data_IF_260342059474
#
_entry.id   IF_260342059474
#
_cell.length_a   1.000
_cell.length_b   1.000
_cell.length_c   1.000
_cell.angle_alpha   90.00
_cell.angle_beta   90.00
_cell.angle_gamma   90.00
#
_symmetry.space_group_name_H-M   'P 1'
#
loop_
_entity.id
_entity.type
_entity.pdbx_description
1 polymer ?
#
# COMPACT_ATOMS: atom_id res chain seq x y z
N UNK A 1 -19.04 -13.11 -26.48
CA UNK A 1 -18.22 -13.94 -27.43
C UNK A 1 -16.93 -13.26 -27.71
N UNK A 2 -15.98 -12.93 -26.50
CA UNK A 2 -14.77 -12.87 -26.28
C UNK A 2 -13.32 -13.83 -26.49
N UNK A 3 -14.10 -15.16 -25.64
CA UNK A 3 -13.73 -16.07 -25.06
C UNK A 3 -13.20 -17.38 -25.60
N UNK A 4 -13.44 -17.19 -27.27
CA UNK A 4 -12.79 -18.43 -27.84
C UNK A 4 -11.23 -18.03 -28.88
N UNK A 5 -10.74 -17.52 -28.28
CA UNK A 5 -8.87 -16.96 -28.90
C UNK A 5 -8.17 -16.68 -27.25
N UNK A 6 -8.62 -16.94 -26.47
CA UNK A 6 -7.43 -16.94 -25.49
C UNK A 6 -6.62 -18.17 -24.86
N UNK A 7 -5.44 -17.60 -24.38
CA UNK A 7 -4.97 -18.97 -24.03
C UNK A 7 -5.57 -19.37 -22.24
N UNK A 8 -5.08 -20.97 -22.16
CA UNK A 8 -6.11 -21.38 -20.92
C UNK A 8 -5.84 -20.56 -19.88
N UNK A 9 -4.51 -19.82 -19.27
CA UNK A 9 -4.18 -18.99 -18.25
C UNK A 9 -5.30 -18.01 -18.21
N UNK A 10 -4.81 -17.27 -19.05
CA UNK A 10 -5.58 -15.96 -19.83
C UNK A 10 -7.30 -16.56 -19.71
N UNK A 11 -7.80 -17.45 -19.44
CA UNK A 11 -9.23 -17.55 -19.20
C UNK A 11 -9.40 -18.07 -17.47
N UNK A 12 -8.64 -18.62 -16.84
CA UNK A 12 -8.70 -18.93 -15.17
C UNK A 12 -8.57 -17.86 -14.79
N UNK A 13 -7.86 -16.65 -15.63
CA UNK A 13 -7.57 -15.19 -14.72
C UNK A 13 -8.79 -15.35 -14.66
N UNK A 14 -9.88 -14.77 -16.05
CA UNK A 14 -10.67 -13.53 -16.24
C UNK A 14 -12.02 -14.52 -15.36
N UNK A 15 -12.43 -16.09 -15.30
CA UNK A 15 -12.98 -16.72 -14.25
C UNK A 15 -12.86 -16.32 -12.75
N UNK A 16 -11.46 -15.93 -12.49
CA UNK A 16 -10.98 -15.79 -10.71
C UNK A 16 -11.40 -14.21 -10.83
N UNK A 17 -11.38 -13.36 -11.55
CA UNK A 17 -11.74 -12.02 -11.45
C UNK A 17 -13.47 -11.54 -11.90
N UNK A 18 -14.06 -12.41 -12.45
CA UNK A 18 -15.14 -12.72 -12.86
C UNK A 18 -16.01 -12.84 -10.77
N UNK A 19 -15.15 -14.30 -10.23
CA UNK A 19 -15.94 -14.68 -9.34
C UNK A 19 -15.82 -13.56 -8.04
N UNK A 20 -14.63 -12.93 -8.16
CA UNK A 20 -14.27 -11.37 -7.53
C UNK A 20 -15.32 -10.58 -7.16
N UNK A 21 -15.77 -10.06 -8.81
CA UNK A 21 -16.92 -8.82 -8.99
C UNK A 21 -18.04 -9.50 -9.17
N UNK A 22 -18.93 -10.72 -9.07
CA UNK A 22 -19.75 -11.72 -8.49
C UNK A 22 -20.00 -11.33 -7.01
N UNK A 23 -18.90 -11.86 -6.30
CA UNK A 23 -18.88 -11.76 -4.84
C UNK A 23 -19.64 -10.01 -4.51
N UNK A 24 -19.04 -9.27 -5.29
CA UNK A 24 -19.08 -8.05 -4.32
C UNK A 24 -19.80 -6.83 -5.20
N UNK A 25 -20.35 -7.10 -6.45
CA UNK A 25 -20.74 -5.75 -7.41
C UNK A 25 -22.43 -6.91 -7.88
N UNK A 26 -21.91 -8.04 -8.24
CA UNK A 26 -23.14 -9.07 -8.66
C UNK A 26 -23.44 -8.93 -10.01
N UNK A 27 -24.59 -8.26 -10.50
CA UNK A 27 -24.04 -8.72 -12.19
C UNK A 27 -22.90 -7.80 -13.15
N UNK A 28 -22.42 -9.38 -13.53
CA UNK A 28 -20.96 -8.94 -14.21
C UNK A 28 -21.09 -9.00 -15.81
N UNK A 29 -22.61 -9.30 -16.03
CA UNK A 29 -22.90 -9.35 -17.61
C UNK A 29 -22.63 -8.64 -18.55
N UNK A 30 -22.08 -7.76 -17.93
CA UNK A 30 -21.98 -6.34 -19.22
C UNK A 30 -20.61 -5.96 -18.42
N UNK A 31 -19.14 -7.00 -19.04
CA UNK A 31 -17.96 -6.64 -18.69
C UNK A 31 -17.53 -5.64 -20.01
N UNK A 32 -17.48 -4.53 -20.32
CA UNK A 32 -17.00 -3.28 -21.25
C UNK A 32 -15.36 -3.90 -21.64
N UNK A 33 -14.35 -3.46 -20.46
CA UNK A 33 -13.34 -3.31 -20.75
C UNK A 33 -12.28 -4.13 -19.88
N UNK A 34 -11.56 -4.45 -20.25
CA UNK A 34 -10.00 -5.24 -19.20
C UNK A 34 -8.72 -4.47 -19.45
N UNK A 35 -8.34 -3.87 -18.83
CA UNK A 35 -6.94 -3.84 -18.71
C UNK A 35 -5.62 -4.40 -17.46
N UNK A 36 -5.00 -5.51 -17.76
CA UNK A 36 -3.97 -5.89 -16.75
C UNK A 36 -2.68 -4.87 -16.55
N UNK A 37 -2.21 -5.07 -15.36
CA UNK A 37 -1.22 -4.24 -15.36
C UNK A 37 -0.22 -4.59 -14.64
N UNK A 38 0.82 -5.23 -15.38
CA UNK A 38 2.01 -5.91 -14.45
C UNK A 38 2.96 -5.21 -13.88
N UNK A 39 3.02 -4.58 -12.90
CA UNK A 39 3.58 -3.81 -11.98
C UNK A 39 4.34 -4.85 -10.75
N UNK A 40 5.31 -4.56 -10.55
CA UNK A 40 6.37 -5.34 -9.17
C UNK A 40 6.33 -7.10 -9.14
N UNK A 41 6.88 -7.41 -8.59
CA UNK A 41 7.44 -8.84 -9.08
C UNK A 41 6.50 -9.61 -8.11
N UNK A 42 5.27 -9.61 -7.90
CA UNK A 42 4.58 -10.61 -6.98
C UNK A 42 3.33 -10.62 -6.76
N UNK A 43 2.59 -8.94 -7.47
CA UNK A 43 1.15 -8.77 -7.44
C UNK A 43 0.61 -8.70 -8.89
N UNK A 44 -0.78 -9.07 -8.98
CA UNK A 44 -1.26 -8.84 -10.48
C UNK A 44 -1.94 -8.11 -10.50
N UNK A 45 -2.78 -7.32 -11.11
CA UNK A 45 -3.54 -6.03 -10.58
C UNK A 45 -4.19 -5.73 -12.64
N UNK A 46 -5.99 -5.62 -12.43
CA UNK A 46 -6.75 -5.72 -13.38
C UNK A 46 -7.74 -4.40 -13.33
N UNK A 47 -7.77 -3.52 -14.17
CA UNK A 47 -8.81 -2.16 -13.80
C UNK A 47 -9.90 -2.99 -14.94
N UNK A 48 -11.46 -3.10 -14.51
CA UNK A 48 -12.40 -3.70 -15.42
C UNK A 48 -13.38 -2.46 -15.00
N UNK A 49 -13.66 -2.63 -16.09
CA UNK A 49 -15.00 -1.33 -16.50
C UNK A 49 -16.42 -2.57 -17.07
N UNK A 50 -17.49 -1.89 -15.82
CA UNK A 50 -18.89 -2.92 -15.76
C UNK A 50 -19.45 -1.12 -15.80
N UNK A 51 -21.04 -1.82 -16.06
CA UNK A 51 -22.26 -0.26 -16.33
C UNK A 51 -22.16 0.51 -14.81
N UNK A 52 -22.24 -0.86 -13.70
CA UNK A 52 -21.77 -0.66 -12.42
C UNK A 52 -20.69 0.48 -11.87
N UNK A 53 -19.81 0.66 -12.53
CA UNK A 53 -18.35 1.53 -12.20
C UNK A 53 -17.45 1.01 -12.76
N UNK A 54 -16.22 1.26 -12.48
CA UNK A 54 -14.47 1.12 -12.95
C UNK A 54 -14.00 0.71 -11.50
N UNK A 55 -13.80 -0.49 -11.38
CA UNK A 55 -13.13 -1.50 -10.28
C UNK A 55 -11.67 -1.84 -10.80
N UNK A 56 -11.00 -1.34 -9.32
CA UNK A 56 -9.36 -2.21 -9.63
C UNK A 56 -9.02 -3.15 -8.84
N UNK A 57 -8.51 -4.14 -9.23
CA UNK A 57 -8.60 -5.81 -8.30
C UNK A 57 -7.26 -5.81 -8.34
N UNK A 58 -6.31 -6.37 -7.26
CA UNK A 58 -5.29 -7.07 -6.96
C UNK A 58 -5.85 -8.34 -6.67
N UNK A 59 -4.42 -8.91 -7.04
CA UNK A 59 -4.27 -10.72 -6.21
C UNK A 59 -2.98 -11.00 -6.21
N UNK A 60 -2.82 -11.59 -5.50
CA UNK A 60 -1.13 -12.57 -5.53
C UNK A 60 -1.57 -14.01 -5.65
N UNK A 61 -0.50 -15.07 -5.92
CA UNK A 61 -0.51 -15.83 -6.37
C UNK A 61 0.11 -17.05 -4.48
N UNK A 62 -0.48 -16.77 -3.82
CA UNK A 62 -1.08 -17.16 -2.31
C UNK A 62 0.76 -17.26 -1.93
N UNK A 63 1.88 -16.35 -2.13
CA UNK A 63 3.26 -16.52 -1.31
C UNK A 63 2.78 -15.51 -0.25
N UNK A 64 1.99 -14.63 0.00
CA UNK A 64 2.05 -13.64 0.69
C UNK A 64 0.64 -13.48 2.03
N UNK A 65 0.76 -14.08 2.75
CA UNK A 65 -0.52 -13.96 3.18
C UNK A 65 -1.24 -12.95 4.19
N UNK A 66 -2.16 -12.16 3.96
CA UNK A 66 -2.13 -11.65 5.27
C UNK A 66 -1.46 -9.89 4.45
N UNK A 67 -1.55 -9.65 3.21
CA UNK A 67 -0.35 -8.68 2.78
C UNK A 67 -1.95 -7.36 2.39
N UNK A 68 -3.06 -8.43 1.73
CA UNK A 68 -3.88 -7.37 1.11
C UNK A 68 -5.29 -7.11 1.99
N UNK A 69 -5.23 -7.94 2.82
CA UNK A 69 -5.97 -7.80 4.61
C UNK A 69 -4.97 -5.98 5.39
N UNK A 70 -3.89 -6.07 5.45
CA UNK A 70 -2.91 -5.31 5.77
C UNK A 70 -3.23 -3.66 5.06
N UNK A 71 -3.15 -3.93 3.62
CA UNK A 71 -3.26 -2.84 2.51
C UNK A 71 -4.67 -2.42 2.94
N UNK A 72 -5.79 -2.98 2.63
CA UNK A 72 -7.29 -2.68 3.26
C UNK A 72 -7.19 -1.43 4.24
N UNK A 73 -6.75 -2.33 5.50
CA UNK A 73 -6.30 -1.87 6.81
C UNK A 73 -5.43 -0.52 6.64
N UNK A 74 -4.81 -0.25 5.96
CA UNK A 74 -3.61 0.97 5.68
C UNK A 74 -4.75 1.90 4.66
N UNK A 75 -5.47 1.35 3.91
CA UNK A 75 -6.57 2.17 3.09
C UNK A 75 -7.64 3.01 3.94
N UNK A 76 -8.10 2.12 4.96
CA UNK A 76 -9.38 2.47 5.56
C UNK A 76 -8.81 3.26 7.12
N UNK A 77 -7.40 3.14 7.45
CA UNK A 77 -6.83 4.32 8.13
C UNK A 77 -6.44 5.23 7.43
N UNK A 78 -5.99 5.78 6.43
CA UNK A 78 -6.01 6.94 5.96
C UNK A 78 -7.42 7.58 5.77
N UNK A 79 -7.72 6.54 4.69
CA UNK A 79 -9.50 7.74 5.19
C UNK A 79 -10.10 8.17 5.87
N UNK A 80 -10.41 7.64 7.17
CA UNK A 80 -10.22 7.44 8.66
C UNK A 80 -9.94 9.33 8.98
N UNK A 81 -9.43 8.93 8.41
CA UNK A 81 -8.37 10.63 8.96
C UNK A 81 -9.46 12.16 7.91
N UNK A 82 -9.56 11.57 6.79
CA UNK A 82 -10.68 12.65 5.66
C UNK A 82 -9.74 13.59 5.10
N UNK A 83 -7.96 13.79 5.72
CA UNK A 83 -7.26 14.80 5.07
C UNK A 83 -7.02 14.11 3.44
N UNK A 84 -6.83 12.95 3.21
CA UNK A 84 -5.79 13.02 1.85
C UNK A 84 -6.99 12.11 1.04
N UNK A 85 -7.14 11.65 -0.41
CA UNK A 85 -8.18 10.92 -1.00
C UNK A 85 -7.13 9.61 -0.89
N UNK A 86 -8.06 8.69 -0.81
CA UNK A 86 -7.48 6.95 -1.49
C UNK A 86 -8.43 6.89 -2.03
N UNK A 87 -8.26 5.23 -2.82
CA UNK A 87 -9.25 4.56 -3.20
C UNK A 87 -10.07 3.52 -2.29
N UNK A 88 -11.29 3.73 -2.14
CA UNK A 88 -12.40 2.54 -1.37
C UNK A 88 -12.27 1.70 -1.63
N UNK A 89 -11.91 0.87 -0.76
CA UNK A 89 -12.08 -0.65 -0.16
C UNK A 89 -13.11 -1.03 -0.86
N UNK A 90 -13.70 -2.16 -1.51
CA UNK A 90 -14.60 -2.59 -2.07
C UNK A 90 -14.76 -4.32 -1.26
N UNK A 91 -13.46 -5.00 -1.49
CA UNK A 91 -13.61 -6.05 -1.06
C UNK A 91 -12.17 -6.45 -0.80
N UNK A 92 -12.01 -7.49 0.37
CA UNK A 92 -10.84 -8.51 0.22
C UNK A 92 -11.12 -9.50 0.81
N UNK A 93 -9.93 -10.57 0.58
CA UNK A 93 -10.04 -12.02 0.70
C UNK A 93 -9.10 -12.76 0.08
N UNK A 94 -9.73 -13.83 0.17
CA UNK A 94 -9.32 -15.26 -0.87
C UNK A 94 -10.13 -15.68 -1.50
N UNK A 95 -9.86 -16.16 -2.30
CA UNK A 95 -10.58 -17.46 -3.60
C UNK A 95 -9.21 -17.89 -4.23
N UNK A 96 -9.21 -19.54 -4.21
CA UNK A 96 -9.04 -20.42 -4.57
C UNK A 96 -7.13 -20.34 -4.02
N UNK A 97 -6.56 -20.30 -2.92
CA UNK A 97 -5.80 -19.95 -2.12
C UNK A 97 -4.63 -18.56 -2.90
N UNK A 98 -5.42 -17.75 -3.38
CA UNK A 98 -4.84 -16.35 -4.14
C UNK A 98 -5.63 -15.67 -3.14
N UNK A 99 -5.05 -14.70 -2.36
CA UNK A 99 -5.74 -12.99 -2.33
C UNK A 99 -6.20 -12.16 -3.03
N UNK A 100 -6.66 -11.28 -2.58
CA UNK A 100 -7.29 -10.33 -3.57
C UNK A 100 -7.61 -9.07 -2.76
N UNK A 101 -7.66 -8.02 -3.21
CA UNK A 101 -8.19 -6.86 -2.86
C UNK A 101 -8.93 -5.69 -4.20
N UNK A 102 -9.98 -5.73 -4.08
CA UNK A 102 -10.79 -5.21 -4.76
C UNK A 102 -11.44 -3.56 -4.11
N UNK A 103 -11.23 -2.72 -5.30
CA UNK A 103 -11.21 -1.21 -4.49
C UNK A 103 -11.78 -0.50 -5.50
N UNK A 104 -12.59 0.50 -5.51
CA UNK A 104 -12.70 1.72 -6.32
C UNK A 104 -11.56 1.97 -7.67
N UNK A 105 -11.70 1.98 -9.12
CA UNK A 105 -10.76 2.42 -10.33
C UNK A 105 -10.93 4.43 -9.36
N UNK A 106 -9.70 5.00 -9.41
CA UNK A 106 -9.68 5.98 -9.09
C UNK A 106 -9.44 7.04 -10.71
N UNK A 107 -10.39 7.68 -11.15
CA UNK A 107 -10.24 8.33 -12.10
C UNK A 107 -8.91 9.36 -12.12
N UNK A 108 -8.34 9.33 -13.44
CA UNK A 108 -6.98 10.10 -13.68
C UNK A 108 -7.11 11.52 -14.13
N UNK A 109 -6.72 12.23 -14.12
CA UNK A 109 -6.75 13.56 -15.33
C UNK A 109 -5.18 14.60 -14.91
N UNK A 110 -5.31 15.82 -15.35
CA UNK A 110 -4.34 16.34 -14.94
C UNK A 110 -3.92 17.51 -13.83
N UNK A 111 -2.90 17.88 -13.15
CA UNK A 111 -2.71 19.15 -12.09
C UNK A 111 -3.99 19.77 -12.03
N UNK A 112 -4.01 20.83 -11.08
CA UNK A 112 -4.79 21.50 -10.92
C UNK A 112 -3.59 22.57 -10.89
N UNK A 113 -3.94 24.27 -10.97
CA UNK A 113 -2.85 24.97 -10.82
C UNK A 113 -2.10 25.35 -9.22
N UNK A 114 -2.93 24.60 -8.33
CA UNK A 114 -2.67 24.61 -6.40
C UNK A 114 -2.20 23.50 -6.52
N UNK A 115 -2.18 22.63 -7.33
CA UNK A 115 -1.89 21.15 -7.05
C UNK A 115 -0.80 21.01 -5.85
N UNK A 116 0.34 21.63 -6.23
CA UNK A 116 1.41 21.00 -5.15
C UNK A 116 0.99 21.55 -3.60
N UNK A 117 0.38 23.44 -3.75
CA UNK A 117 -0.27 23.26 -2.20
C UNK A 117 -1.09 22.88 -1.97
N UNK A 118 -2.12 22.29 -2.33
CA UNK A 118 -2.81 21.68 -1.94
C UNK A 118 -2.26 20.17 -1.30
N UNK A 119 -1.77 19.29 -1.79
CA UNK A 119 -1.10 17.91 -1.68
C UNK A 119 0.07 18.54 -0.63
N UNK A 120 0.95 19.40 -0.31
CA UNK A 120 1.16 19.89 0.78
C UNK A 120 0.67 20.07 1.97
N UNK A 121 -0.36 20.60 2.04
CA UNK A 121 -1.34 21.10 3.00
C UNK A 121 -2.26 19.69 3.26
N UNK A 122 -2.64 19.07 2.46
CA UNK A 122 -3.15 17.56 2.72
C UNK A 122 -2.26 16.35 3.68
N UNK A 123 -1.34 16.49 2.80
CA UNK A 123 -0.17 16.13 3.72
C UNK A 123 0.42 16.13 5.46
N UNK A 124 0.25 17.99 5.38
CA UNK A 124 0.34 17.76 6.89
C UNK A 124 -0.75 17.94 7.87
N UNK A 125 -1.88 17.80 6.77
CA UNK A 125 -3.25 17.10 7.90
C UNK A 125 -3.15 16.06 7.72
N UNK A 126 -2.69 15.27 7.08
CA UNK A 126 -2.17 13.52 7.42
C UNK A 126 -1.43 13.40 8.73
N UNK A 127 -0.05 14.13 8.63
CA UNK A 127 0.78 13.94 9.31
C UNK A 127 0.71 14.70 10.99
N UNK A 128 -0.56 15.28 11.19
CA UNK A 128 -1.58 15.68 12.65
C UNK A 128 -1.93 14.77 13.56
N UNK A 129 -2.33 13.67 12.60
CA UNK A 129 -2.90 12.90 12.90
C UNK A 129 -1.80 12.01 13.96
N UNK A 130 -1.86 11.72 15.08
CA UNK A 130 -0.94 10.71 16.38
C UNK A 130 -1.47 9.76 17.06
N UNK A 131 -0.64 8.78 17.58
CA UNK A 131 -1.30 8.17 17.97
C UNK A 131 -0.89 8.17 19.88
N UNK A 132 -2.15 8.04 20.71
CA UNK A 132 -1.57 7.67 22.19
C UNK A 132 -0.74 6.12 22.44
N UNK A 133 -0.39 5.38 21.59
CA UNK A 133 0.23 4.48 21.97
C UNK A 133 1.84 4.82 21.16
N UNK A 134 1.95 6.09 21.19
CA UNK A 134 3.41 6.40 20.51
C UNK A 134 3.60 5.99 19.18
N UNK A 135 4.98 5.11 18.86
CA UNK A 135 5.45 5.21 17.24
C UNK A 135 4.96 3.48 17.02
N UNK A 136 4.21 2.97 15.70
CA UNK A 136 4.04 1.79 15.70
C UNK A 136 2.88 1.52 15.22
N UNK A 137 2.45 0.58 15.01
CA UNK A 137 0.97 0.27 14.65
C UNK A 137 0.34 -1.01 15.42
N UNK A 138 -0.96 -1.18 15.17
CA UNK A 138 -1.73 -2.37 16.30
C UNK A 138 -1.10 -3.63 15.05
N UNK A 139 -1.00 -3.82 13.49
CA UNK A 139 -0.94 -4.73 12.90
C UNK A 139 0.31 -5.10 12.54
N UNK A 140 1.06 -6.09 11.78
CA UNK A 140 1.77 -6.12 11.09
C UNK A 140 1.20 -5.89 9.59
N UNK A 141 2.19 -4.83 8.92
CA UNK A 141 1.71 -4.72 7.24
C UNK A 141 2.88 -4.69 6.53
N UNK A 142 3.14 -4.47 5.32
CA UNK A 142 3.94 -5.04 3.90
C UNK A 142 4.73 -3.62 3.58
N UNK A 143 5.88 -3.78 3.44
CA UNK A 143 6.68 -3.18 2.21
C UNK A 143 6.90 -3.73 0.91
N UNK A 144 6.22 -3.77 0.10
CA UNK A 144 6.20 -4.29 -0.78
C UNK A 144 5.79 -6.02 -0.44
N UNK A 145 6.83 -6.50 -1.06
CA UNK A 145 7.20 -7.76 -0.34
C UNK A 145 7.71 -7.97 1.22
N UNK A 146 7.88 -6.96 1.60
CA UNK A 146 9.05 -7.38 3.18
C UNK A 146 7.80 -6.45 4.33
N UNK A 147 7.91 -8.21 5.17
CA UNK A 147 7.33 -7.98 6.03
C UNK A 147 7.85 -6.65 7.16
N UNK A 148 6.95 -5.90 7.60
CA UNK A 148 7.43 -5.02 8.34
C UNK A 148 6.18 -4.85 9.90
N UNK A 149 6.85 -5.58 10.90
CA UNK A 149 6.60 -5.46 12.58
C UNK A 149 6.76 -3.68 12.52
N UNK A 150 5.37 -3.55 14.02
CA UNK A 150 4.92 -2.58 14.17
C UNK A 150 5.19 -2.13 15.46
N UNK A 151 5.60 -3.06 16.41
CA UNK A 151 5.61 -2.94 17.93
C UNK A 151 5.66 -1.64 18.07
N UNK A 152 4.59 -1.33 18.84
CA UNK A 152 4.59 0.26 19.42
C UNK A 152 5.97 0.61 20.92
N UNK A 153 6.57 1.95 20.21
CA UNK A 153 7.51 2.51 21.22
C UNK A 153 7.04 3.93 21.83
N UNK A 154 7.03 3.97 22.58
CA UNK A 154 6.57 5.50 22.79
C UNK A 154 8.08 6.67 22.50
N UNK A 155 9.32 5.89 22.70
CA UNK A 155 10.55 6.78 21.46
C UNK A 155 10.48 6.43 20.13
N UNK A 156 10.66 7.66 19.52
CA UNK A 156 10.20 7.19 17.68
C UNK A 156 11.61 7.00 17.33
N UNK A 157 12.36 7.70 17.60
CA UNK A 157 14.07 7.17 17.26
C UNK A 157 14.33 5.57 17.73
N UNK A 158 14.18 5.42 18.39
CA UNK A 158 14.13 3.75 19.12
C UNK A 158 13.49 2.81 17.92
N UNK A 159 12.18 3.39 18.05
CA UNK A 159 11.22 2.74 16.74
C UNK A 159 11.80 2.74 15.51
N UNK A 160 12.09 3.89 15.16
CA UNK A 160 12.67 3.67 13.69
C UNK A 160 14.55 2.79 13.71
N UNK A 161 14.75 2.65 14.65
CA UNK A 161 16.21 1.72 14.40
C UNK A 161 15.36 0.79 14.84
N UNK A 162 15.28 0.39 15.34
CA UNK A 162 14.33 -1.18 15.87
C UNK A 162 13.34 -2.25 15.15
N UNK A 163 12.40 -1.23 14.15
CA UNK A 163 11.19 -1.53 13.47
C UNK A 163 11.44 -1.23 11.62
N UNK A 164 12.53 -0.48 11.76
CA UNK A 164 12.96 0.03 10.09
C UNK A 164 14.49 -0.31 9.75
N UNK A 165 15.43 0.20 10.54
CA UNK A 165 16.70 0.54 10.22
C UNK A 165 17.57 -0.96 10.49
N UNK A 166 17.48 -1.95 11.71
CA UNK A 166 18.09 -2.62 11.97
C UNK A 166 17.40 -4.15 11.21
N UNK A 167 16.23 -3.76 10.94
CA UNK A 167 15.16 -5.30 10.54
C UNK A 167 15.82 -5.39 9.19
N UNK A 168 15.98 -4.16 8.54
CA UNK A 168 16.64 -4.34 6.77
C UNK A 168 18.11 -4.78 7.12
N UNK A 169 18.74 -4.50 7.55
CA UNK A 169 20.21 -4.52 7.59
C UNK A 169 20.44 -6.06 8.25
N UNK A 170 19.48 -6.50 9.13
CA UNK A 170 19.50 -7.83 9.21
C UNK A 170 19.24 -8.90 7.80
N UNK A 171 18.24 -7.88 7.57
CA UNK A 171 17.84 -9.11 6.10
C UNK A 171 19.17 -8.66 4.76
N UNK A 172 19.28 -7.90 4.68
CA UNK A 172 20.71 -7.67 4.12
C UNK A 172 22.00 -8.65 4.25
N UNK A 173 22.26 -8.28 5.42
CA UNK A 173 23.36 -9.46 5.94
C UNK A 173 22.69 -11.02 5.37
N UNK A 174 21.70 -11.16 5.97
CA UNK A 174 21.47 -12.54 5.72
C UNK A 174 21.59 -12.80 4.20
N UNK A 175 20.85 -12.43 3.33
CA UNK A 175 20.90 -12.42 2.14
C UNK A 175 22.78 -11.94 0.90
N UNK A 176 23.58 -11.63 2.26
CA UNK A 176 24.69 -11.16 2.09
C UNK A 176 24.83 -10.34 0.98
N UNK A 177 23.95 -9.49 1.06
CA UNK A 177 24.33 -7.97 0.38
C UNK A 177 24.53 -6.82 1.04
N UNK A 178 25.22 -6.83 2.09
CA UNK A 178 26.03 -6.04 2.88
C UNK A 178 27.08 -7.09 3.52
N UNK A 179 28.34 -6.12 3.75
CA UNK A 179 30.03 -6.97 4.02
C UNK A 179 29.67 -6.61 6.22
N UNK A 180 30.69 -7.31 6.71
CA UNK A 180 30.78 -7.01 7.78
C UNK A 180 31.12 -5.43 8.26
N UNK A 181 31.61 -4.39 7.18
CA UNK A 181 32.39 -3.21 7.64
C UNK A 181 31.12 -2.56 7.45
N UNK A 182 30.61 -2.83 6.58
CA UNK A 182 29.15 -2.16 6.38
C UNK A 182 28.24 -1.88 7.63
N UNK A 183 27.72 -3.18 8.56
CA UNK A 183 27.08 -3.66 8.90
C UNK A 183 28.04 -2.84 10.43
N UNK A 184 29.15 -2.44 10.27
CA UNK A 184 29.53 -1.83 11.57
C UNK A 184 29.56 -0.18 11.70
N UNK A 185 29.58 0.08 10.37
CA UNK A 185 28.96 1.60 10.10
C UNK A 185 27.50 1.69 10.58
N UNK A 186 26.86 0.69 10.44
CA UNK A 186 25.37 0.78 10.41
C UNK A 186 24.91 0.88 12.20
N UNK A 187 25.31 -0.09 12.79
CA UNK A 187 26.14 0.20 14.40
C UNK A 187 26.04 1.53 14.85
N UNK A 188 27.29 2.06 14.18
CA UNK A 188 27.63 3.45 14.90
C UNK A 188 26.67 4.27 14.08
N UNK A 189 25.77 4.46 13.17
CA UNK A 189 24.92 5.39 12.91
C UNK A 189 23.59 5.01 13.90
N UNK A 190 23.23 3.81 14.53
CA UNK A 190 22.29 3.62 15.18
C UNK A 190 22.26 4.04 16.94
N UNK A 191 23.91 4.07 17.37
CA UNK A 191 24.41 4.98 18.28
C UNK A 191 23.99 6.49 18.34
N UNK A 192 24.15 6.67 17.30
CA UNK A 192 24.44 8.27 16.66
C UNK A 192 23.10 9.32 16.66
N UNK A 193 21.76 7.69 16.12
CA UNK A 193 20.76 8.43 15.71
C UNK A 193 20.07 9.33 16.96
N UNK A 194 19.79 8.83 18.41
CA UNK A 194 19.43 10.37 19.36
C UNK A 194 19.95 11.29 19.52
N UNK A 195 21.05 11.43 18.93
CA UNK A 195 21.34 12.81 18.74
C UNK A 195 20.90 13.04 17.40
N UNK A 196 20.69 13.07 16.99
CA UNK A 196 21.01 13.90 15.32
C UNK A 196 18.99 13.57 15.02
N UNK A 197 18.09 12.73 15.44
CA UNK A 197 17.05 13.05 15.37
C UNK A 197 15.95 13.28 16.76
N UNK A 198 15.34 14.67 16.58
CA UNK A 198 14.54 14.97 17.66
C UNK A 198 13.58 13.46 18.12
N UNK A 199 13.24 13.48 19.41
CA UNK A 199 11.92 12.70 19.95
C UNK A 199 10.59 13.57 19.59
N UNK A 200 10.14 13.45 18.65
CA UNK A 200 8.43 14.25 18.62
C UNK A 200 7.21 13.26 18.44
N UNK A 201 6.32 14.28 18.69
CA UNK A 201 5.23 13.03 18.60
C UNK A 201 4.76 12.23 17.68
N UNK A 202 4.06 11.62 17.44
CA UNK A 202 4.06 10.29 16.10
C UNK A 202 3.76 11.03 15.29
N UNK A 203 3.71 10.73 14.33
CA UNK A 203 2.47 11.11 12.79
C UNK A 203 2.01 9.98 12.43
N UNK A 204 0.73 9.99 11.93
CA UNK A 204 0.12 8.95 10.71
C UNK A 204 1.28 8.94 9.49
N UNK A 205 1.95 7.84 9.22
CA UNK A 205 2.90 8.28 7.66
C UNK A 205 2.10 7.58 6.02
N UNK A 206 1.83 7.47 5.37
CA UNK A 206 1.62 6.87 4.32
C UNK A 206 2.61 5.69 3.87
N UNK A 207 4.12 5.71 4.30
CA UNK A 207 5.11 4.57 4.79
C UNK A 207 5.64 3.69 3.10
N UNK A 208 5.21 4.71 2.18
CA UNK A 208 5.94 4.26 0.74
C UNK A 208 5.64 5.57 0.03
N UNK A 209 5.78 6.18 0.41
CA UNK A 209 5.36 8.02 -0.34
C UNK A 209 6.17 8.14 -1.34
N UNK A 210 6.26 7.77 -2.37
CA UNK A 210 6.84 8.08 -3.61
C UNK A 210 5.81 8.65 -4.72
N UNK A 211 6.24 8.56 -6.12
CA UNK A 211 5.65 9.51 -7.18
C UNK A 211 4.94 8.21 -7.57
N UNK A 212 5.36 7.18 -7.68
CA UNK A 212 4.23 5.89 -8.26
C UNK A 212 2.91 5.47 -7.02
N UNK A 213 2.89 5.89 -5.91
CA UNK A 213 2.03 5.97 -5.41
C UNK A 213 1.50 7.18 -5.28
N UNK A 214 1.33 8.32 -5.85
CA UNK A 214 0.90 9.67 -5.92
C UNK A 214 0.03 9.90 -7.19
N UNK A 215 -1.43 9.51 -7.01
CA UNK A 215 -1.86 10.02 -8.66
C UNK A 215 -2.90 11.31 -8.33
N UNK A 216 -2.83 11.44 -9.90
CA UNK A 216 -3.31 12.73 -9.83
C UNK A 216 -4.81 12.09 -10.44
N UNK A 217 -6.18 12.47 -9.53
CA UNK A 217 -7.38 12.36 -9.76
C UNK A 217 -7.77 13.25 -10.76
N UNK A 218 -8.72 12.99 -11.43
CA UNK A 218 -9.49 13.56 -12.45
C UNK A 218 -10.41 15.53 -11.96
N UNK A 219 -10.21 15.28 -11.03
CA UNK A 219 -10.52 16.60 -10.31
C UNK A 219 -9.56 18.06 -10.40
N UNK A 220 -8.10 17.02 -10.49
CA UNK A 220 -6.92 17.39 -10.87
C UNK A 220 -5.99 17.60 -9.39
N UNK A 221 -6.69 16.91 -8.13
CA UNK A 221 -6.25 16.83 -7.28
C UNK A 221 -5.24 15.60 -7.16
N UNK A 222 -4.11 15.66 -5.43
CA UNK A 222 -3.78 14.27 -4.95
C UNK A 222 -4.66 13.58 -4.22
N UNK A 223 -4.03 11.93 -4.83
CA UNK A 223 -5.06 10.88 -4.07
C UNK A 223 -3.83 9.64 -4.18
N UNK A 224 -4.01 9.29 -3.20
CA UNK A 224 -2.61 8.33 -2.57
C UNK A 224 -3.13 6.52 -2.78
N UNK A 225 -2.16 5.75 -3.10
CA UNK A 225 -1.90 4.21 -3.37
C UNK A 225 -1.21 3.58 -2.51
N UNK A 226 -1.48 2.53 -2.58
CA UNK A 226 -0.30 1.79 -2.19
C UNK A 226 0.01 1.83 -0.47
N UNK A 227 -0.42 2.26 0.52
CA UNK A 227 0.12 2.58 1.38
C UNK A 227 0.88 1.42 2.63
N UNK A 228 1.93 2.10 3.25
CA UNK A 228 2.29 0.94 4.29
C UNK A 228 2.28 1.82 5.37
N UNK A 229 1.17 1.65 5.78
CA UNK A 229 1.24 2.92 7.31
C UNK A 229 1.66 2.45 8.56
N UNK A 230 2.06 3.75 9.13
CA UNK A 230 2.52 3.41 10.77
C UNK A 230 2.43 4.71 11.03
N UNK A 231 2.29 4.95 12.85
CA UNK A 231 2.63 6.12 13.13
C UNK A 231 4.13 6.19 13.73
N UNK A 232 4.95 7.13 12.87
CA UNK A 232 6.04 7.09 12.95
C UNK A 232 6.76 9.31 13.01
N UNK A 233 8.21 9.02 12.94
CA UNK A 233 8.24 10.46 13.05
C UNK A 233 8.43 11.37 11.67
#
# INVERSE_FOLDING_TARGET
MILFHMSQQSQEQYQFIESILRKHVGDVSNMEDFQFFYGGNFNLAVRVKLKAGEFFIKWNQGEHLGLFEAEAKNLALIDSTKAIRVPKVLGVGSLEEKEYLMMECLPTGEKSGDYWEDFGSKLAQLHKNSSINGHGLAYTNYLGAAKQTNDWNLNGVQFFIEQRLKKQVEIASYHRKIDAPTEEKFQFLFEKLPDLIPNETSALLHGDLWSGNAMIHSDGYIALVDPSCYFGL
#
